data_IF_155956393848
#
_entry.id   IF_155956393848
#
_cell.length_a   1.000
_cell.length_b   1.000
_cell.length_c   1.000
_cell.angle_alpha   90.00
_cell.angle_beta   90.00
_cell.angle_gamma   90.00
#
_symmetry.space_group_name_H-M   'P 1'
#
loop_
_entity.id
_entity.type
_entity.pdbx_description
1 polymer ?
#
# COMPACT_ATOMS: atom_id res chain seq x y z
N UNK A 1 -39.26 8.04 29.27
CA UNK A 1 -39.14 7.93 27.90
C UNK A 1 -37.44 7.29 27.74
N UNK A 2 -37.08 6.67 26.96
CA UNK A 2 -35.67 6.42 27.00
C UNK A 2 -35.43 7.07 25.25
N UNK A 3 -33.94 8.00 24.87
CA UNK A 3 -33.67 8.60 23.97
C UNK A 3 -33.12 7.29 23.36
N UNK A 4 -33.12 7.95 22.00
CA UNK A 4 -32.99 6.44 21.34
C UNK A 4 -31.06 6.74 20.76
N UNK A 5 -30.59 5.94 21.21
CA UNK A 5 -29.28 5.53 20.81
C UNK A 5 -28.90 6.13 19.52
N UNK A 6 -28.16 7.11 19.06
CA UNK A 6 -28.07 7.28 17.88
C UNK A 6 -26.74 6.53 17.38
N UNK A 7 -26.60 5.18 16.24
CA UNK A 7 -25.69 5.07 15.61
C UNK A 7 -24.41 5.29 15.77
N UNK A 8 -23.42 5.05 16.41
CA UNK A 8 -21.93 5.57 16.61
C UNK A 8 -21.63 5.34 15.32
N UNK A 9 -20.86 6.59 13.96
CA UNK A 9 -20.46 6.15 13.20
C UNK A 9 -19.14 5.85 13.04
N UNK A 10 -18.88 5.22 12.21
CA UNK A 10 -17.19 4.14 12.54
C UNK A 10 -16.28 5.76 12.89
N UNK A 11 -15.74 6.40 13.40
CA UNK A 11 -15.01 7.07 13.46
C UNK A 11 -13.29 6.61 13.91
N UNK A 12 -13.22 5.31 13.78
CA UNK A 12 -12.18 4.97 14.27
C UNK A 12 -11.11 3.93 13.04
N UNK A 13 -11.52 4.54 12.10
CA UNK A 13 -11.12 4.08 10.44
C UNK A 13 -10.05 5.13 10.14
N UNK A 14 -8.82 4.36 9.80
CA UNK A 14 -7.85 5.79 9.38
C UNK A 14 -8.08 6.36 7.83
N UNK A 15 -8.03 7.55 7.42
CA UNK A 15 -8.24 8.03 6.35
C UNK A 15 -7.10 7.30 5.08
N UNK A 16 -7.54 6.50 4.39
CA UNK A 16 -7.02 5.74 2.78
C UNK A 16 -6.97 6.69 1.83
N UNK A 17 -7.32 8.06 1.97
CA UNK A 17 -7.67 8.81 0.88
C UNK A 17 -6.01 8.56 0.10
N UNK A 18 -4.97 9.09 1.18
CA UNK A 18 -3.57 9.20 0.26
C UNK A 18 -2.97 7.92 0.22
N UNK A 19 -3.51 6.99 0.18
CA UNK A 19 -3.18 5.46 -0.31
C UNK A 19 -3.90 5.59 -2.01
N UNK A 20 -4.94 5.83 -1.93
CA UNK A 20 -5.73 5.80 -3.16
C UNK A 20 -5.33 6.38 -4.33
N UNK A 21 -4.74 8.16 -3.65
CA UNK A 21 -4.57 9.06 -4.40
C UNK A 21 -2.81 9.33 -5.17
N UNK A 22 -2.01 8.42 -3.94
CA UNK A 22 -0.83 8.31 -3.95
C UNK A 22 -0.40 8.39 -5.19
N UNK A 23 0.93 9.58 -5.69
CA UNK A 23 1.73 9.57 -6.86
C UNK A 23 2.68 8.68 -6.88
N UNK A 24 2.69 8.08 -7.90
CA UNK A 24 4.18 7.26 -7.57
C UNK A 24 5.38 7.78 -8.19
N UNK A 25 5.26 9.16 -8.75
CA UNK A 25 6.25 9.41 -9.03
C UNK A 25 7.37 9.96 -8.41
N UNK A 26 6.48 10.72 -6.89
CA UNK A 26 7.27 10.93 -5.50
C UNK A 26 8.01 9.89 -5.37
N UNK A 27 8.15 8.97 -5.61
CA UNK A 27 8.99 7.26 -5.02
C UNK A 27 10.45 7.42 -5.79
N UNK A 28 11.35 7.56 -4.32
CA UNK A 28 12.94 7.48 -5.04
C UNK A 28 13.12 6.64 -6.06
N UNK A 29 13.78 7.41 -7.41
CA UNK A 29 15.12 5.70 -7.90
C UNK A 29 15.48 4.71 -7.13
N UNK A 30 15.81 3.72 -7.30
CA UNK A 30 16.40 2.85 -6.44
C UNK A 30 17.00 1.29 -7.71
N UNK A 31 17.75 1.00 -7.71
CA UNK A 31 18.48 0.11 -8.08
C UNK A 31 18.03 -1.13 -7.24
N UNK A 32 17.28 -2.15 -8.10
CA UNK A 32 17.50 -3.48 -7.33
C UNK A 32 18.41 -4.61 -7.73
N UNK A 33 18.88 -5.20 -6.92
CA UNK A 33 19.90 -6.03 -7.47
C UNK A 33 19.72 -7.14 -7.42
N UNK A 34 19.49 -8.27 -7.94
CA UNK A 34 19.03 -9.37 -7.83
C UNK A 34 19.72 -10.49 -7.28
N UNK A 35 19.95 -11.18 -6.08
CA UNK A 35 21.27 -11.62 -6.21
C UNK A 35 21.17 -13.21 -5.71
N UNK A 36 19.89 -13.59 -7.10
CA UNK A 36 20.11 -15.38 -7.01
C UNK A 36 19.25 -15.06 -8.08
N UNK A 37 19.59 -15.00 -9.56
CA UNK A 37 19.24 -15.51 -11.01
C UNK A 37 19.25 -16.72 -11.17
N UNK A 38 18.64 -17.46 -11.79
CA UNK A 38 18.66 -18.38 -12.45
C UNK A 38 19.72 -18.75 -13.17
N UNK A 39 20.53 -19.75 -13.20
CA UNK A 39 21.52 -19.89 -14.74
C UNK A 39 20.72 -20.04 -16.12
N UNK A 40 21.24 -18.93 -16.56
CA UNK A 40 20.81 -19.48 -18.61
C UNK A 40 21.23 -20.28 -18.87
N UNK A 41 20.23 -20.64 -19.64
CA UNK A 41 20.97 -21.82 -20.62
C UNK A 41 22.21 -21.64 -21.45
N UNK A 42 22.88 -20.58 -21.36
CA UNK A 42 24.09 -20.04 -22.09
C UNK A 42 25.06 -20.76 -21.26
N UNK A 43 25.55 -22.13 -21.61
CA UNK A 43 27.06 -22.62 -21.37
C UNK A 43 27.16 -22.76 -22.70
N UNK A 44 27.90 -21.70 -23.39
CA UNK A 44 29.01 -22.39 -24.45
C UNK A 44 30.33 -21.59 -24.10
#
# INVERSE_FOLDING_TARGET
SLLPLSPSTMSDKPDLTEIACFDKTKLKKTETKEKNPLPTKESE
#
